data_IF_225393066621
#
_entry.id   IF_225393066621
#
_cell.length_a   1.000
_cell.length_b   1.000
_cell.length_c   1.000
_cell.angle_alpha   90.00
_cell.angle_beta   90.00
_cell.angle_gamma   90.00
#
_symmetry.space_group_name_H-M   'P 1'
#
loop_
_entity.id
_entity.type
_entity.pdbx_description
1 polymer ?
#
# COMPACT_ATOMS: atom_id res chain seq x y z
N UNK A 1 -6.35 11.89 7.37
CA UNK A 1 -5.21 11.57 7.67
C UNK A 1 -4.68 10.36 6.44
N UNK A 2 -3.75 10.57 5.48
CA UNK A 2 -3.20 9.36 4.94
C UNK A 2 -2.38 8.35 5.55
N UNK A 3 -2.37 7.07 6.24
CA UNK A 3 -1.86 6.08 6.76
C UNK A 3 -1.08 5.46 5.46
N UNK A 4 -0.08 5.43 6.01
CA UNK A 4 1.64 5.13 5.10
C UNK A 4 1.38 3.50 5.85
N UNK A 5 1.93 2.66 5.01
CA UNK A 5 1.31 0.83 4.98
C UNK A 5 3.23 0.54 4.46
N UNK A 6 3.74 -0.80 5.05
CA UNK A 6 4.71 -1.43 4.74
C UNK A 6 4.25 -2.81 3.69
N UNK A 7 4.76 -2.95 2.66
CA UNK A 7 5.18 -4.18 1.88
C UNK A 7 5.96 -4.86 1.50
N UNK A 8 6.10 -6.17 1.43
CA UNK A 8 7.39 -6.59 1.10
C UNK A 8 7.63 -6.86 -0.18
N UNK A 9 8.31 -6.68 -1.11
CA UNK A 9 8.54 -7.06 -2.31
C UNK A 9 10.09 -7.99 -2.21
N UNK A 10 9.95 -8.82 -2.41
CA UNK A 10 11.05 -10.04 -2.20
C UNK A 10 11.45 -9.94 -0.86
N UNK A 11 12.61 -9.42 -0.24
CA UNK A 11 13.35 -9.46 1.18
C UNK A 11 13.26 -8.14 1.58
N UNK A 12 12.98 -6.70 0.64
CA UNK A 12 13.08 -5.84 1.10
C UNK A 12 11.51 -4.81 1.57
N UNK A 13 11.44 -4.73 2.50
CA UNK A 13 10.45 -3.53 3.12
C UNK A 13 10.19 -2.23 1.96
N UNK A 14 8.79 -2.12 1.61
CA UNK A 14 8.66 -0.87 0.88
C UNK A 14 7.60 -0.18 1.10
N UNK A 15 7.88 0.94 1.95
CA UNK A 15 6.66 1.91 2.27
C UNK A 15 5.85 2.41 0.99
N UNK A 16 4.33 2.51 1.29
CA UNK A 16 3.34 2.98 0.24
C UNK A 16 2.56 4.03 1.35
N UNK A 17 1.84 4.96 0.75
CA UNK A 17 0.77 5.97 1.32
C UNK A 17 0.07 6.30 0.42
N UNK A 18 -1.85 6.29 0.42
CA UNK A 18 -2.68 7.18 -0.08
C UNK A 18 -2.58 8.44 -0.54
N UNK A 19 -2.65 9.18 -1.46
CA UNK A 19 -2.42 10.58 -1.32
C UNK A 19 -3.89 10.92 -2.46
N UNK A 20 -4.17 11.80 -2.09
CA UNK A 20 -5.53 11.83 -3.07
C UNK A 20 -6.37 10.66 -3.61
N UNK A 21 -6.49 9.49 -3.45
CA UNK A 21 -6.74 8.34 -3.76
C UNK A 21 -5.39 7.72 -4.27
N UNK A 22 -4.79 7.87 -4.83
CA UNK A 22 -3.49 7.96 -5.71
C UNK A 22 -2.36 6.91 -4.43
N UNK A 23 -1.61 5.70 -4.57
CA UNK A 23 -1.67 5.28 -4.31
C UNK A 23 0.15 5.90 -4.86
N UNK A 24 1.50 6.55 -3.69
CA UNK A 24 2.20 7.01 -3.58
C UNK A 24 3.62 6.00 -3.13
N UNK A 25 4.55 5.62 -3.31
CA UNK A 25 5.98 4.75 -3.27
C UNK A 25 6.80 5.63 -2.83
N UNK A 26 7.55 4.89 -1.87
CA UNK A 26 8.73 5.78 -1.07
C UNK A 26 9.85 5.20 -2.33
N UNK A 27 10.09 6.04 -2.98
CA UNK A 27 11.64 5.90 -3.84
C UNK A 27 12.52 5.16 -3.46
N UNK A 28 13.20 5.58 -1.69
CA UNK A 28 14.66 4.95 -1.23
C UNK A 28 14.25 3.22 -0.87
N UNK A 29 12.98 3.45 -0.92
CA UNK A 29 12.74 2.04 -0.34
C UNK A 29 12.54 0.99 -1.51
N UNK A 30 11.97 1.49 -2.72
CA UNK A 30 11.99 1.17 -4.46
C UNK A 30 13.33 0.54 -4.75
N UNK A 31 14.34 1.58 -4.48
CA UNK A 31 15.81 1.71 -5.30
C UNK A 31 16.74 0.81 -4.26
N UNK A 32 16.26 0.23 -2.99
CA UNK A 32 16.57 -0.47 -2.52
C UNK A 32 16.36 -2.34 -3.07
N UNK A 33 14.92 -1.89 -2.80
CA UNK A 33 14.42 -3.47 -3.30
C UNK A 33 14.16 -3.77 -4.61
N UNK A 34 15.31 -3.24 -5.77
CA UNK A 34 15.47 -3.12 -7.55
C UNK A 34 16.65 -3.28 -7.86
N UNK A 35 17.59 -2.46 -6.09
CA UNK A 35 18.83 -2.48 -6.86
C UNK A 35 19.22 -1.20 -7.85
N UNK A 36 18.30 -0.75 -8.25
CA UNK A 36 18.54 0.45 -9.24
C UNK A 36 18.38 1.88 -8.65
N UNK A 37 19.04 2.80 -8.98
CA UNK A 37 19.49 4.39 -8.39
C UNK A 37 18.49 4.96 -9.03
N UNK A 38 17.69 5.20 -8.36
CA UNK A 38 16.31 6.63 -8.41
C UNK A 38 16.92 7.84 -8.88
N UNK A 39 16.91 8.53 -9.11
CA UNK A 39 17.98 9.71 -9.48
C UNK A 39 16.93 10.66 -8.22
N UNK A 40 18.32 11.69 -8.57
CA UNK A 40 17.88 12.77 -7.39
C UNK A 40 17.53 13.74 -7.80
N UNK A 41 15.53 13.77 -7.38
CA UNK A 41 15.11 14.86 -7.96
C UNK A 41 13.26 14.37 -8.66
N UNK A 42 12.78 15.45 -9.30
CA UNK A 42 11.40 15.19 -9.43
C UNK A 42 11.56 13.82 -11.19
N UNK A 43 11.22 13.00 -9.91
CA UNK A 43 10.85 11.42 -11.20
C UNK A 43 9.87 12.12 -12.36
N UNK A 44 9.94 11.50 -13.74
CA UNK A 44 9.54 12.60 -14.65
C UNK A 44 8.43 10.92 -15.03
N UNK A 45 7.35 11.37 -15.16
CA UNK A 45 6.72 12.82 -15.52
C UNK A 45 6.30 13.45 -14.23
N UNK A 46 7.01 14.84 -14.43
CA UNK A 46 6.31 15.14 -12.92
C UNK A 46 5.04 15.46 -12.61
N UNK A 47 4.62 14.82 -11.63
CA UNK A 47 3.36 14.81 -11.40
C UNK A 47 3.15 16.14 -10.03
N UNK A 48 2.00 16.77 -10.43
CA UNK A 48 2.22 17.64 -9.33
C UNK A 48 2.33 17.48 -7.77
N UNK A 49 1.75 15.97 -7.74
CA UNK A 49 2.08 15.54 -6.42
C UNK A 49 3.55 14.56 -5.78
N UNK A 50 4.57 14.93 -6.88
CA UNK A 50 6.15 14.47 -6.55
C UNK A 50 6.48 15.35 -6.00
N UNK A 51 6.42 14.81 -4.88
CA UNK A 51 7.54 15.19 -3.42
C UNK A 51 8.91 14.25 -3.74
N UNK A 52 9.63 15.59 -2.85
CA UNK A 52 11.39 14.62 -3.24
C UNK A 52 10.93 13.06 -1.79
N UNK A 53 11.48 12.08 -3.13
CA UNK A 53 11.26 10.50 -2.14
C UNK A 53 10.02 10.16 -1.92
N UNK A 54 9.12 10.21 -3.48
CA UNK A 54 7.80 9.53 -3.37
C UNK A 54 7.55 9.80 -5.00
N UNK A 55 7.16 8.27 -5.49
CA UNK A 55 6.87 8.19 -6.78
C UNK A 55 5.44 7.72 -7.22
N UNK A 56 4.44 8.04 -8.17
CA UNK A 56 3.21 7.36 -8.30
C UNK A 56 3.88 5.84 -9.31
N UNK A 57 2.73 4.36 -9.58
CA UNK A 57 3.64 3.86 -10.26
C UNK A 57 4.00 4.11 -11.83
N UNK A 58 3.13 4.85 -12.24
CA UNK A 58 3.84 5.84 -13.67
C UNK A 58 5.39 6.01 -13.40
N UNK A 59 5.67 6.90 -12.23
CA UNK A 59 7.05 7.65 -12.71
C UNK A 59 7.72 6.19 -12.14
N UNK A 60 7.68 5.22 -11.64
CA UNK A 60 8.65 4.12 -11.23
C UNK A 60 8.48 3.22 -12.50
N UNK A 61 7.57 2.95 -13.21
CA UNK A 61 7.72 2.63 -14.37
C UNK A 61 8.96 3.41 -15.46
N UNK A 62 8.63 4.43 -15.71
CA UNK A 62 9.49 5.26 -16.37
C UNK A 62 10.86 5.76 -16.20
N UNK A 63 11.12 5.42 -14.47
CA UNK A 63 12.41 5.34 -14.33
C UNK A 63 13.07 4.04 -14.42
N UNK A 64 12.45 2.32 -14.06
CA UNK A 64 12.88 1.28 -14.65
C UNK A 64 13.12 1.45 -16.12
N UNK A 65 12.12 1.66 -16.99
CA UNK A 65 12.53 1.10 -18.47
C UNK A 65 13.49 2.33 -18.81
N UNK A 66 14.03 3.66 -18.10
CA UNK A 66 14.44 4.59 -18.35
C UNK A 66 16.10 3.68 -17.91
N UNK A 67 16.07 2.99 -16.97
CA UNK A 67 17.24 2.40 -16.52
C UNK A 67 17.73 0.90 -17.38
N UNK A 68 17.27 0.68 -18.31
CA UNK A 68 17.54 -0.40 -19.61
C UNK A 68 17.10 -1.69 -18.95
N UNK A 69 16.97 -1.82 -17.79
CA UNK A 69 16.61 -3.22 -16.35
C UNK A 69 15.39 -3.83 -17.72
N UNK A 70 14.36 -3.03 -18.30
CA UNK A 70 12.92 -3.96 -18.31
C UNK A 70 12.43 -3.78 -17.02
N UNK A 71 11.25 -2.99 -17.20
CA UNK A 71 9.94 -3.31 -15.81
C UNK A 71 10.22 -4.94 -15.53
N UNK A 72 10.76 -5.74 -14.61
CA UNK A 72 10.66 -6.97 -14.16
C UNK A 72 9.06 -7.64 -14.16
N UNK A 73 8.30 -8.28 -14.79
CA UNK A 73 6.74 -8.68 -14.99
C UNK A 73 6.46 -8.65 -13.63
N UNK A 74 7.44 -9.50 -12.88
CA UNK A 74 7.07 -9.34 -10.97
C UNK A 74 7.05 -8.25 -9.98
N UNK A 75 7.56 -7.37 -10.63
CA UNK A 75 7.34 -5.90 -10.17
C UNK A 75 6.08 -5.07 -10.39
N UNK A 76 6.21 -5.39 -11.58
CA UNK A 76 5.07 -4.64 -12.36
C UNK A 76 3.31 -5.23 -11.65
N UNK A 77 3.63 -6.43 -11.38
CA UNK A 77 2.23 -7.14 -10.93
C UNK A 77 2.30 -7.09 -9.44
N UNK A 78 3.18 -7.22 -8.58
CA UNK A 78 3.43 -6.02 -7.27
C UNK A 78 2.79 -5.48 -7.08
N UNK A 79 3.08 -4.26 -7.67
CA UNK A 79 2.71 -3.18 -7.46
C UNK A 79 1.22 -2.58 -7.87
N UNK A 80 0.34 -3.62 -8.69
CA UNK A 80 -0.43 -3.60 -9.05
C UNK A 80 -1.59 -4.23 -7.87
N UNK A 81 -1.10 -5.32 -7.62
CA UNK A 81 -1.79 -5.94 -5.97
C UNK A 81 -1.71 -4.92 -5.26
N UNK A 82 -0.55 -4.66 -4.63
CA UNK A 82 -0.39 -3.58 -3.51
C UNK A 82 -1.79 -2.83 -3.80
N UNK A 83 -1.47 -2.06 -5.28
CA UNK A 83 -2.58 -0.77 -5.61
C UNK A 83 -3.71 -0.59 -5.01
N UNK A 84 -4.03 -2.11 -5.40
CA UNK A 84 -5.66 -2.45 -5.42
C UNK A 84 -5.79 -3.19 -4.03
N UNK A 85 -5.03 -3.41 -3.02
CA UNK A 85 -5.61 -3.31 -1.47
C UNK A 85 -5.35 -2.67 -0.47
N UNK A 86 -4.62 -0.90 -1.62
CA UNK A 86 -4.77 0.27 -0.39
C UNK A 86 -6.03 0.82 -1.31
N UNK A 87 -6.49 0.66 -2.44
CA UNK A 87 -7.40 1.58 -2.92
C UNK A 87 -8.81 0.97 -2.95
N UNK A 88 -8.64 -0.47 -2.35
CA UNK A 88 -9.79 -1.64 -2.17
C UNK A 88 -10.33 -0.68 -0.91
N UNK A 89 -11.85 -0.75 -1.03
CA UNK A 89 -12.39 -0.20 0.51
C UNK A 89 -12.59 -1.61 1.37
N UNK A 90 -11.80 -0.96 2.81
CA UNK A 90 -11.51 -2.18 3.73
C UNK A 90 -12.69 -3.17 3.78
N UNK A 91 -12.52 -4.06 3.60
CA UNK A 91 -13.04 -5.50 3.73
C UNK A 91 -14.39 -5.57 4.77
N UNK A 92 -15.52 -5.00 4.40
CA UNK A 92 -16.57 -5.24 5.42
C UNK A 92 -16.35 -6.38 6.48
N UNK A 93 -15.79 -5.94 7.65
CA UNK A 93 -15.93 -6.68 8.71
C UNK A 93 -17.29 -7.21 8.95
N UNK A 94 -17.64 -8.92 8.92
CA UNK A 94 -18.86 -8.95 8.74
C UNK A 94 -18.84 -8.75 10.24
N UNK A 95 -19.96 -7.33 10.69
CA UNK A 95 -20.52 -7.37 11.75
C UNK A 95 -20.55 -8.40 12.87
N UNK A 96 -19.32 -8.93 13.58
CA UNK A 96 -19.73 -9.53 14.84
C UNK A 96 -21.04 -9.23 15.40
N UNK A 97 -21.76 -10.16 14.79
CA UNK A 97 -23.03 -10.08 15.36
C UNK A 97 -23.54 -10.20 17.07
N UNK A 98 -24.31 -9.01 18.01
CA UNK A 98 -24.10 -8.48 19.18
C UNK A 98 -23.91 -9.82 19.78
N UNK A 99 -23.08 -10.19 20.27
CA UNK A 99 -23.07 -11.40 21.24
C UNK A 99 -24.14 -11.25 22.18
N UNK A 100 -25.60 -11.96 22.31
CA UNK A 100 -26.60 -11.88 23.41
C UNK A 100 -26.03 -12.62 24.21
N UNK A 101 -25.47 -11.65 24.88
CA UNK A 101 -25.44 -12.25 26.74
C UNK A 101 -26.56 -12.89 27.25
N UNK A 102 -26.63 -14.14 27.13
CA UNK A 102 -28.09 -14.58 27.37
C UNK A 102 -27.72 -14.35 29.14
N UNK A 103 -28.35 -13.73 30.20
CA UNK A 103 -28.15 -13.57 31.08
C UNK A 103 -29.22 -14.85 31.90
N UNK A 104 -28.64 -15.92 32.41
CA UNK A 104 -30.02 -16.43 33.25
C UNK A 104 -30.49 -15.83 34.06
N UNK A 105 -31.43 -15.73 33.88
CA UNK A 105 -33.01 -15.23 34.96
C UNK A 105 -32.66 -16.50 35.97
N UNK A 106 -31.88 -16.15 37.03
CA UNK A 106 -32.22 -17.22 38.33
C UNK A 106 -33.38 -16.40 39.03
N UNK A 107 -34.69 -17.41 39.17
CA UNK A 107 -36.24 -17.28 39.52
C UNK A 107 -35.89 -17.33 41.18
N UNK A 108 -36.51 -16.05 41.44
CA UNK A 108 -36.45 -16.26 42.98
C UNK A 108 -37.80 -17.03 43.60
N UNK A 109 -37.83 -18.34 43.51
CA UNK A 109 -38.97 -19.35 43.80
C UNK A 109 -39.00 -19.82 45.41
N UNK A 110 -40.10 -19.24 45.81
CA UNK A 110 -40.49 -19.14 47.42
C UNK A 110 -41.03 -20.98 47.67
N UNK A 111 -40.16 -21.34 49.07
CA UNK A 111 -41.23 -22.44 49.90
C UNK A 111 -41.03 -22.63 51.04
#
# INVERSE_FOLDING_TARGET
MSRTRVFRYAHTPVRVRVRGGEPVWFTRDLAAALGVPFPPGPLLPASPNGLLGIATAAQVRTVIERAGSGTPNGLRAWMTDVSAQLTAPAPRQPALAPVRRSRPARDYGHH
#
